data_IF_975106417713
#
_entry.id   IF_975106417713
#
_cell.length_a   1.000
_cell.length_b   1.000
_cell.length_c   1.000
_cell.angle_alpha   90.00
_cell.angle_beta   90.00
_cell.angle_gamma   90.00
#
_symmetry.space_group_name_H-M   'P 1'
#
loop_
_entity.id
_entity.type
_entity.pdbx_description
1 polymer ?
#
# COMPACT_ATOMS: atom_id res chain seq x y z
N UNK A 1 -0.21 1.13 -5.04
CA UNK A 1 -0.23 1.06 -3.18
C UNK A 1 -1.93 1.59 -3.75
N UNK A 2 -2.84 0.61 -2.51
CA UNK A 2 -4.25 -0.08 -3.04
C UNK A 2 -4.48 0.48 -2.02
N UNK A 3 -6.33 0.88 -2.28
CA UNK A 3 -6.94 1.95 -1.38
C UNK A 3 -8.45 0.66 -1.47
N UNK A 4 -8.27 -0.40 -0.39
CA UNK A 4 -9.72 -0.81 -0.22
C UNK A 4 -11.01 -0.17 0.26
N UNK A 5 -12.56 0.33 -0.03
CA UNK A 5 -13.17 0.63 0.58
C UNK A 5 -14.43 -0.45 1.29
N UNK A 6 -14.35 -0.45 2.32
CA UNK A 6 -14.86 -1.72 2.68
C UNK A 6 -16.85 -1.05 3.05
N UNK A 7 -17.56 -1.67 1.50
CA UNK A 7 -19.04 -0.79 1.76
C UNK A 7 -20.01 -2.31 1.47
N UNK A 8 -21.14 -2.01 2.73
CA UNK A 8 -22.15 -3.04 2.94
C UNK A 8 -22.59 -3.53 1.55
N UNK A 9 -22.46 -3.09 0.53
CA UNK A 9 -22.74 -3.38 -1.32
C UNK A 9 -21.97 -3.29 -2.13
N UNK A 10 -21.11 -2.18 -2.04
CA UNK A 10 -20.01 -2.11 -3.32
C UNK A 10 -18.44 -2.01 -2.90
N UNK A 11 -17.78 -2.82 -3.82
CA UNK A 11 -16.44 -2.65 -3.24
C UNK A 11 -15.90 -1.91 -4.42
N UNK A 12 -15.12 -0.75 -3.78
CA UNK A 12 -14.03 -0.22 -4.82
C UNK A 12 -13.10 0.29 -4.58
N UNK A 13 -12.04 -0.62 -5.28
CA UNK A 13 -10.62 -0.36 -5.41
C UNK A 13 -10.14 1.24 -5.88
N UNK A 14 -9.38 1.79 -4.93
CA UNK A 14 -8.77 3.58 -5.72
C UNK A 14 -7.03 2.49 -6.18
N UNK A 15 -6.66 2.57 -7.35
CA UNK A 15 -5.24 2.78 -7.45
C UNK A 15 -4.32 4.02 -7.39
N UNK A 16 -3.19 3.77 -7.12
CA UNK A 16 -2.44 5.07 -6.92
C UNK A 16 -1.18 4.84 -7.92
N UNK A 17 -0.35 4.99 -8.64
CA UNK A 17 0.02 4.94 -10.16
C UNK A 17 1.73 4.53 -10.26
N UNK A 18 2.08 4.82 -8.93
CA UNK A 18 3.61 4.68 -8.76
C UNK A 18 3.70 3.52 -8.11
N UNK A 19 4.17 2.32 -8.85
CA UNK A 19 4.38 0.78 -8.28
C UNK A 19 5.59 0.91 -8.31
N UNK A 20 5.91 -0.24 -6.99
CA UNK A 20 7.24 -0.36 -6.07
C UNK A 20 8.05 -1.80 -6.43
N UNK A 21 7.06 -2.82 -5.89
CA UNK A 21 7.23 -4.19 -5.95
C UNK A 21 7.47 -4.64 -7.20
N UNK A 22 6.62 -4.13 -8.18
CA UNK A 22 6.39 -4.53 -9.64
C UNK A 22 7.24 -3.73 -10.77
N UNK A 23 8.27 -3.10 -9.39
CA UNK A 23 9.82 -2.32 -10.19
C UNK A 23 10.41 -2.87 -9.50
N UNK A 24 10.53 -4.19 -8.56
CA UNK A 24 11.63 -4.36 -7.99
C UNK A 24 12.47 -5.11 -9.09
N UNK A 25 14.08 -5.11 -8.45
CA UNK A 25 14.97 -6.25 -9.46
C UNK A 25 15.32 -6.96 -8.72
N UNK A 26 14.98 -8.39 -9.47
CA UNK A 26 15.24 -9.94 -8.53
C UNK A 26 16.21 -10.65 -9.26
N UNK A 27 16.87 -11.53 -8.59
CA UNK A 27 17.75 -12.20 -9.20
C UNK A 27 18.41 -13.39 -8.93
N UNK A 28 18.94 -14.50 -9.63
CA UNK A 28 19.49 -15.42 -8.87
C UNK A 28 20.94 -15.09 -8.07
N UNK A 29 21.12 -16.25 -7.02
CA UNK A 29 22.67 -15.65 -6.26
C UNK A 29 23.10 -17.15 -7.17
N UNK A 30 24.19 -17.50 -7.56
CA UNK A 30 24.64 -18.44 -8.52
C UNK A 30 25.57 -19.17 -7.60
N UNK A 31 26.23 -18.83 -5.87
CA UNK A 31 26.93 -19.50 -5.09
C UNK A 31 27.17 -18.32 -3.65
N UNK A 32 28.28 -18.73 -3.18
CA UNK A 32 28.85 -17.93 -1.61
C UNK A 32 29.40 -16.82 -2.14
N UNK A 33 28.93 -15.82 -1.36
CA UNK A 33 29.47 -14.39 -1.66
C UNK A 33 28.40 -13.15 -0.63
N UNK A 34 29.19 -12.09 -1.02
CA UNK A 34 28.51 -10.92 0.23
C UNK A 34 27.02 -10.47 -0.60
N UNK A 35 26.09 -10.10 -0.42
CA UNK A 35 25.33 -9.32 -1.05
C UNK A 35 25.14 -7.77 -0.26
N UNK A 36 25.34 -6.62 -0.77
CA UNK A 36 25.45 -5.20 -0.17
C UNK A 36 24.40 -4.66 -0.85
N UNK A 37 23.69 -3.63 -0.54
CA UNK A 37 22.69 -2.42 -0.84
C UNK A 37 23.61 -1.43 -0.97
N UNK A 38 23.48 -1.27 -2.12
CA UNK A 38 24.21 0.33 -1.95
C UNK A 38 23.12 1.66 -2.91
N UNK A 39 23.58 2.52 -1.72
CA UNK A 39 23.15 4.02 -2.18
C UNK A 39 24.51 5.38 -2.54
N UNK A 40 24.24 5.47 -3.42
CA UNK A 40 25.67 6.82 -4.55
C UNK A 40 25.05 7.97 -4.60
N UNK A 41 25.22 9.27 -3.72
CA UNK A 41 24.76 10.62 -3.79
C UNK A 41 25.02 10.87 -5.08
N UNK A 42 24.23 11.88 -5.96
CA UNK A 42 24.11 12.08 -7.19
C UNK A 42 25.58 13.44 -7.20
N UNK A 43 25.91 13.74 -6.01
CA UNK A 43 27.37 14.34 -5.94
C UNK A 43 28.36 13.49 -5.84
N UNK A 44 28.39 12.84 -5.35
CA UNK A 44 29.26 11.87 -5.09
C UNK A 44 29.98 12.20 -3.38
N UNK A 45 29.11 13.08 -3.17
CA UNK A 45 29.86 12.81 -1.58
C UNK A 45 29.81 12.11 -0.77
N UNK A 46 28.69 11.09 -0.67
CA UNK A 46 27.95 10.13 0.37
C UNK A 46 27.36 8.72 -0.45
N UNK A 47 28.13 8.20 0.29
CA UNK A 47 27.49 6.50 0.09
C UNK A 47 27.31 6.14 1.38
N UNK A 48 26.49 5.28 0.89
CA UNK A 48 25.22 4.51 1.92
C UNK A 48 25.51 3.11 1.55
N UNK A 49 26.25 2.22 2.54
CA UNK A 49 26.07 0.74 1.73
C UNK A 49 25.35 0.04 3.01
N UNK A 50 24.98 -1.03 2.87
CA UNK A 50 24.58 -2.30 4.09
C UNK A 50 25.21 -3.47 3.66
N UNK A 51 25.37 -4.27 4.43
CA UNK A 51 25.82 -5.96 4.05
C UNK A 51 24.06 -6.17 4.31
N UNK A 52 23.40 -6.91 3.46
CA UNK A 52 22.21 -7.63 3.50
C UNK A 52 21.92 -8.96 3.77
N UNK A 53 23.31 -9.95 2.97
CA UNK A 53 23.41 -11.41 3.77
C UNK A 53 24.98 -11.74 3.04
N UNK A 54 25.37 -12.89 4.06
CA UNK A 54 26.58 -13.56 3.38
C UNK A 54 26.17 -14.88 3.02
N UNK A 55 25.98 -15.24 1.83
CA UNK A 55 25.80 -16.64 1.58
C UNK A 55 26.61 -17.35 1.19
N UNK A 56 26.21 -18.48 1.88
CA UNK A 56 26.76 -19.91 1.75
C UNK A 56 27.44 -20.76 0.44
N UNK A 57 26.10 -20.62 -0.42
CA UNK A 57 25.62 -21.64 -1.53
C UNK A 57 24.55 -20.52 -2.14
N UNK A 58 23.93 -21.03 -3.49
CA UNK A 58 22.70 -20.23 -4.03
C UNK A 58 21.87 -19.81 -3.37
N UNK A 59 21.00 -19.03 -3.98
CA UNK A 59 19.65 -18.20 -3.44
C UNK A 59 19.47 -17.06 -4.39
N UNK A 60 18.31 -16.45 -3.54
CA UNK A 60 17.71 -15.36 -4.33
C UNK A 60 17.53 -14.35 -3.65
N UNK A 61 17.73 -12.64 -4.24
CA UNK A 61 17.81 -11.59 -3.72
C UNK A 61 16.75 -11.02 -4.93
N UNK A 62 16.46 -9.90 -3.76
CA UNK A 62 15.05 -8.89 -4.41
C UNK A 62 15.97 -7.66 -3.37
N UNK A 63 15.48 -6.26 -4.47
CA UNK A 63 15.75 -4.81 -4.46
C UNK A 63 14.33 -4.02 -4.76
N UNK A 64 13.60 -3.89 -3.48
CA UNK A 64 12.69 -2.53 -3.81
C UNK A 64 12.97 -1.19 -3.02
N UNK A 65 12.21 -0.35 -3.84
CA UNK A 65 12.36 1.16 -3.28
C UNK A 65 10.91 1.61 -3.18
N UNK A 66 10.46 3.18 -2.71
CA UNK A 66 9.56 3.65 -2.78
C UNK A 66 10.08 5.24 -2.98
N UNK A 67 8.90 6.00 -2.89
CA UNK A 67 9.26 7.65 -2.87
C UNK A 67 8.53 8.70 -2.11
N UNK A 68 9.40 9.53 -1.04
CA UNK A 68 8.27 9.83 -0.25
C UNK A 68 7.19 11.13 -1.31
N UNK A 69 7.44 11.20 -2.45
CA UNK A 69 6.39 11.70 -3.01
C UNK A 69 4.98 10.90 -3.57
N UNK A 70 5.66 9.63 -3.84
CA UNK A 70 4.22 8.65 -4.32
C UNK A 70 3.61 8.28 -2.95
N UNK A 71 4.22 8.60 -1.84
CA UNK A 71 3.62 7.93 -0.53
C UNK A 71 2.55 8.96 0.42
N UNK A 72 3.26 10.59 -0.25
CA UNK A 72 2.35 11.29 0.17
C UNK A 72 1.23 11.58 -1.07
N UNK A 73 1.02 11.61 -2.23
CA UNK A 73 0.28 11.55 -3.30
C UNK A 73 -0.51 10.31 -2.79
N UNK A 74 -0.16 9.06 -2.34
CA UNK A 74 -0.68 7.74 -1.55
C UNK A 74 -2.06 8.21 -0.86
N UNK A 75 -1.54 8.99 0.24
CA UNK A 75 -1.70 9.36 1.89
C UNK A 75 -3.25 10.37 0.96
N UNK A 76 -2.72 11.55 0.39
CA UNK A 76 -3.85 12.07 0.15
C UNK A 76 -5.30 11.70 -0.71
N UNK A 77 -4.95 10.98 -1.73
CA UNK A 77 -6.09 10.15 -2.50
C UNK A 77 -6.48 9.44 -1.32
N UNK A 78 -5.88 8.70 -0.47
CA UNK A 78 -6.75 7.96 0.47
C UNK A 78 -7.66 8.81 1.56
N UNK A 79 -6.88 10.02 2.40
CA UNK A 79 -7.85 10.44 2.96
C UNK A 79 -9.29 11.05 2.35
N UNK A 80 -8.66 11.93 0.80
CA UNK A 80 -9.68 12.48 0.28
C UNK A 80 -11.22 11.49 -0.10
N UNK A 81 -10.49 9.95 -0.34
CA UNK A 81 -11.81 8.95 -0.58
C UNK A 81 -12.34 8.77 0.45
N UNK A 82 -11.49 8.75 2.07
CA UNK A 82 -12.23 8.66 3.22
C UNK A 82 -13.33 9.76 3.33
N UNK A 83 -13.19 10.78 3.71
CA UNK A 83 -13.90 11.94 3.60
C UNK A 83 -15.03 12.28 2.47
N UNK A 84 -14.80 11.79 1.04
CA UNK A 84 -15.50 11.79 0.25
C UNK A 84 -16.87 10.56 0.60
N UNK A 85 -16.60 9.67 1.21
CA UNK A 85 -17.03 8.24 1.75
C UNK A 85 -17.85 8.80 3.08
N UNK A 86 -16.97 9.38 3.71
CA UNK A 86 -17.56 9.79 5.07
C UNK A 86 -17.45 8.15 5.94
N UNK A 87 -16.32 7.72 5.33
CA UNK A 87 -15.81 6.34 6.64
C UNK A 87 -14.69 6.54 7.07
N UNK A 88 -14.22 5.89 8.39
CA UNK A 88 -13.37 5.48 9.05
C UNK A 88 -12.30 5.39 8.02
N UNK A 89 -10.44 5.59 8.32
CA UNK A 89 -9.90 4.73 7.31
C UNK A 89 -8.41 4.09 8.18
N UNK A 90 -7.82 3.22 8.12
CA UNK A 90 -7.04 2.35 8.18
C UNK A 90 -5.57 2.41 7.36
N UNK A 91 -4.29 2.74 7.82
CA UNK A 91 -3.06 2.19 7.26
C UNK A 91 -2.81 1.54 7.33
N UNK A 92 -2.62 -0.03 6.76
CA UNK A 92 -1.64 -1.52 7.42
C UNK A 92 -0.27 -1.54 7.10
N UNK A 93 0.49 -1.30 7.76
CA UNK A 93 2.26 -1.76 7.13
C UNK A 93 2.47 -2.87 8.34
N UNK A 94 3.98 -3.40 7.97
CA UNK A 94 4.30 -4.22 9.33
C UNK A 94 5.81 -3.57 9.99
N UNK A 95 5.32 -1.89 10.37
CA UNK A 95 6.95 -0.96 10.37
C UNK A 95 7.60 -1.92 11.76
N UNK A 96 6.75 -2.47 12.86
CA UNK A 96 8.21 -3.22 13.67
C UNK A 96 8.98 -4.26 13.48
N UNK A 97 8.76 -4.82 11.76
CA UNK A 97 9.56 -5.36 11.40
C UNK A 97 10.58 -4.22 10.76
N UNK A 98 10.21 -3.85 9.42
CA UNK A 98 10.50 -3.17 8.56
C UNK A 98 10.27 -1.38 8.90
N UNK A 99 10.97 -1.28 10.02
CA UNK A 99 11.14 -0.41 10.74
C UNK A 99 11.57 1.30 10.37
N UNK A 100 12.40 1.49 8.74
CA UNK A 100 12.72 2.38 7.91
C UNK A 100 11.74 2.57 6.99
N UNK A 101 11.77 1.59 6.06
CA UNK A 101 10.65 1.50 4.89
C UNK A 101 9.27 1.45 5.45
N UNK A 102 8.50 1.08 6.01
CA UNK A 102 6.95 1.14 6.59
C UNK A 102 7.32 1.91 7.32
N UNK A 103 8.12 2.46 8.59
CA UNK A 103 7.56 3.64 9.06
C UNK A 103 7.84 4.73 8.71
N UNK A 104 8.39 4.80 7.01
CA UNK A 104 8.16 6.15 6.21
C UNK A 104 6.73 6.11 6.06
N UNK A 105 6.43 4.98 5.53
CA UNK A 105 4.58 4.84 5.22
C UNK A 105 3.63 5.76 6.61
N UNK A 106 4.19 5.12 7.59
CA UNK A 106 3.60 5.69 8.94
C UNK A 106 3.69 6.81 9.09
N UNK A 107 4.96 7.26 8.91
CA UNK A 107 5.09 8.61 9.42
C UNK A 107 4.66 9.53 8.26
N UNK A 108 4.63 9.39 7.11
CA UNK A 108 4.32 10.45 6.41
C UNK A 108 2.39 10.70 6.49
N UNK A 109 1.94 9.52 6.44
CA UNK A 109 0.45 9.66 7.02
C UNK A 109 -0.12 10.50 7.92
N UNK A 110 1.10 10.00 9.31
CA UNK A 110 0.49 11.07 10.05
C UNK A 110 0.45 12.18 9.99
N UNK A 111 1.71 12.61 9.53
CA UNK A 111 2.01 14.39 8.92
C UNK A 111 1.09 14.84 8.20
N UNK A 112 0.83 13.74 6.92
CA UNK A 112 -0.25 14.42 6.64
C UNK A 112 -1.58 14.63 6.77
N UNK A 113 -2.13 13.77 7.53
CA UNK A 113 -3.87 13.58 8.63
C UNK A 113 -3.67 14.76 9.38
N UNK A 114 -2.52 14.97 10.12
CA UNK A 114 -2.55 16.30 11.62
C UNK A 114 -2.30 17.19 10.97
N UNK A 115 -1.79 17.36 9.77
CA UNK A 115 -1.68 19.06 9.08
C UNK A 115 -2.51 19.51 8.16
N UNK A 116 -3.41 18.41 7.41
CA UNK A 116 -4.17 18.81 6.21
C UNK A 116 -5.82 18.45 6.75
N UNK A 117 -5.97 17.29 7.34
CA UNK A 117 -7.15 16.15 7.37
C UNK A 117 -7.72 16.12 8.81
N UNK A 118 -6.92 16.33 9.80
CA UNK A 118 -7.72 16.25 11.19
C UNK A 118 -8.89 16.75 11.13
N UNK A 119 -9.01 18.11 10.82
CA UNK A 119 -10.51 19.07 11.35
C UNK A 119 -11.41 18.56 10.46
N UNK A 120 -11.24 17.76 9.28
CA UNK A 120 -11.92 17.47 8.26
C UNK A 120 -12.93 16.23 8.88
N UNK A 121 -11.99 15.40 9.08
CA UNK A 121 -12.74 13.95 9.85
C UNK A 121 -12.87 14.33 11.10
N UNK A 122 -12.43 15.10 12.14
CA UNK A 122 -13.52 15.27 13.20
C UNK A 122 -15.07 15.65 12.85
N UNK A 123 -15.08 16.48 12.15
CA UNK A 123 -16.24 17.78 11.78
C UNK A 123 -17.05 16.88 10.94
N UNK A 124 -16.78 15.15 10.67
CA UNK A 124 -17.70 13.90 10.03
C UNK A 124 -17.79 12.76 10.88
N UNK A 125 -16.79 13.10 12.40
CA UNK A 125 -16.95 11.74 13.43
C UNK A 125 -16.29 10.91 12.47
N UNK A 126 -15.63 11.18 11.89
CA UNK A 126 -14.85 10.03 11.45
C UNK A 126 -13.31 9.93 11.68
N UNK A 127 -12.44 9.19 11.66
CA UNK A 127 -10.65 9.01 12.84
C UNK A 127 -10.00 8.27 11.19
N UNK A 128 -8.31 8.68 11.40
CA UNK A 128 -7.44 7.48 11.21
C UNK A 128 -6.44 6.84 11.78
N UNK A 129 -6.60 6.11 11.46
CA UNK A 129 -5.49 4.99 12.61
C UNK A 129 -4.59 4.24 11.31
N UNK A 130 -3.44 3.85 12.06
CA UNK A 130 -2.27 2.99 12.05
C UNK A 130 -2.35 1.97 12.27
N UNK A 131 -2.47 0.69 11.74
CA UNK A 131 -2.05 -0.10 12.12
C UNK A 131 -1.33 -1.62 11.96
N UNK A 132 -1.09 -2.59 12.50
CA UNK A 132 -0.47 -3.97 11.77
C UNK A 132 -1.09 -4.70 10.90
N UNK A 133 -0.59 -5.16 9.96
CA UNK A 133 -1.36 -5.58 8.90
C UNK A 133 -1.76 -6.72 9.41
N UNK A 134 -0.81 -7.23 10.40
CA UNK A 134 -1.89 -8.80 10.95
C UNK A 134 -3.19 -8.53 11.73
N UNK A 135 -2.81 -7.51 12.27
CA UNK A 135 -3.88 -7.06 13.29
C UNK A 135 -5.22 -6.65 12.61
N UNK A 136 -4.77 -5.72 11.25
CA UNK A 136 -5.55 -5.09 10.65
C UNK A 136 -6.62 -5.94 9.86
N UNK A 137 -6.13 -7.43 9.18
CA UNK A 137 -6.53 -8.46 8.58
C UNK A 137 -7.47 -8.92 9.60
N UNK A 138 -6.96 -9.80 10.91
CA UNK A 138 -7.72 -10.05 11.91
C UNK A 138 -9.32 -9.16 12.27
N UNK A 139 -9.50 -7.57 12.42
CA UNK A 139 -9.72 -6.77 11.85
C UNK A 139 -11.18 -6.48 11.32
N UNK A 140 -10.62 -7.03 10.15
CA UNK A 140 -10.91 -6.98 9.01
C UNK A 140 -12.45 -8.12 9.12
N UNK A 141 -11.75 -9.16 9.44
CA UNK A 141 -12.10 -10.57 9.33
C UNK A 141 -13.94 -10.48 10.47
N UNK A 142 -13.30 -9.62 11.43
CA UNK A 142 -14.71 -9.44 12.38
C UNK A 142 -16.02 -8.04 12.28
N UNK A 143 -15.41 -7.37 11.23
CA UNK A 143 -16.03 -6.15 11.25
C UNK A 143 -16.87 -5.97 9.88
N UNK A 144 -18.56 -5.32 10.52
CA UNK A 144 -19.54 -5.01 9.31
C UNK A 144 -18.93 -4.35 8.30
N UNK A 145 -17.86 -4.12 7.82
CA UNK A 145 -17.09 -3.03 6.83
C UNK A 145 -17.40 -1.48 7.03
N UNK A 146 -17.58 -0.50 6.44
CA UNK A 146 -18.21 0.82 6.69
C UNK A 146 -16.61 1.50 6.56
N UNK A 147 -15.81 0.89 6.11
CA UNK A 147 -14.22 1.86 6.17
C UNK A 147 -13.52 1.58 4.88
N UNK A 148 -12.19 2.63 4.95
CA UNK A 148 -11.49 2.77 3.99
C UNK A 148 -10.08 2.12 4.51
N UNK A 149 -9.66 1.35 3.81
CA UNK A 149 -8.27 0.38 4.31
C UNK A 149 -6.98 0.30 3.14
N UNK A 150 -6.19 1.15 3.54
CA UNK A 150 -5.24 2.00 2.33
C UNK A 150 -4.06 0.76 2.78
N UNK A 151 -3.88 0.35 1.72
CA UNK A 151 -3.09 -1.42 1.93
C UNK A 151 -1.69 -0.57 0.83
N UNK A 152 -0.53 -1.05 1.80
CA UNK A 152 0.71 -1.21 0.62
C UNK A 152 0.27 -2.03 -0.90
N UNK A 153 0.93 -1.99 -1.78
CA UNK A 153 1.16 -2.15 -3.02
C UNK A 153 0.67 -4.18 -2.65
N UNK A 154 1.70 -4.56 -2.52
CA UNK A 154 1.29 -6.17 -2.03
C UNK A 154 0.10 -6.18 -1.74
N UNK A 155 0.19 -6.02 -0.55
CA UNK A 155 -1.06 -6.16 0.77
C UNK A 155 -2.31 -6.11 -0.01
N UNK A 156 -2.56 -4.72 -1.18
CA UNK A 156 -3.73 -4.42 -1.41
C UNK A 156 -4.12 -5.38 -2.68
N UNK A 157 -2.94 -6.00 -3.13
CA UNK A 157 -3.65 -6.64 -4.55
C UNK A 157 -3.81 -8.30 -4.19
N UNK A 158 -3.41 -8.69 -2.95
CA UNK A 158 -4.01 -9.58 -2.17
C UNK A 158 -5.33 -9.56 -1.54
N UNK A 159 -5.37 -8.28 -0.68
CA UNK A 159 -6.41 -8.30 -0.29
C UNK A 159 -7.80 -8.26 -0.68
N UNK A 160 -7.56 -7.17 -1.70
CA UNK A 160 -8.76 -6.99 -2.66
C UNK A 160 -9.42 -8.22 -3.34
N UNK A 161 -8.43 -9.01 -3.88
CA UNK A 161 -9.19 -10.54 -4.19
C UNK A 161 -9.51 -10.65 -3.16
N UNK A 162 -9.35 -11.27 -1.94
CA UNK A 162 -9.83 -11.83 -0.36
C UNK A 162 -11.36 -11.33 -0.13
N UNK A 163 -11.33 -9.78 -0.66
CA UNK A 163 -12.48 -9.20 -0.26
C UNK A 163 -13.72 -9.67 -0.82
N UNK A 164 -13.27 -9.06 -2.38
CA UNK A 164 -14.20 -9.41 -3.67
C UNK A 164 -14.72 -11.04 -3.64
N UNK A 165 -14.22 -12.02 -3.36
CA UNK A 165 -14.83 -13.35 -2.77
C UNK A 165 -15.74 -13.42 -1.49
N UNK A 166 -14.94 -12.49 -0.44
CA UNK A 166 -16.14 -12.09 0.41
C UNK A 166 -17.30 -11.55 0.46
N UNK A 167 -17.32 -11.01 -0.82
CA UNK A 167 -18.83 -10.32 -0.86
C UNK A 167 -19.35 -11.22 -1.96
N UNK A 168 -18.60 -11.85 -2.38
CA UNK A 168 -19.20 -12.82 -3.52
C UNK A 168 -18.73 -13.16 -4.58
N UNK A 169 -17.96 -12.40 -5.49
CA UNK A 169 -17.29 -13.12 -6.50
C UNK A 169 -16.39 -11.63 -6.98
N UNK A 170 -14.83 -11.83 -7.58
CA UNK A 170 -14.59 -10.65 -8.16
C UNK A 170 -15.05 -9.92 -9.20
N UNK A 171 -15.69 -10.74 -9.82
CA UNK A 171 -17.19 -10.26 -10.82
C UNK A 171 -17.79 -9.36 -10.42
N UNK A 172 -18.07 -9.18 -9.26
CA UNK A 172 -18.59 -8.25 -8.71
C UNK A 172 -18.55 -7.24 -7.96
N UNK A 173 -16.87 -6.82 -7.84
CA UNK A 173 -15.30 -6.22 -7.50
C UNK A 173 -15.70 -4.59 -8.38
N UNK A 174 -15.82 -3.24 -8.10
CA UNK A 174 -15.32 -2.50 -9.29
C UNK A 174 -13.51 -1.71 -9.25
N UNK A 175 -12.91 -1.58 -9.95
CA UNK A 175 -11.60 -1.08 -9.41
C UNK A 175 -11.44 0.18 -10.50
N UNK A 176 -10.86 1.52 -9.32
CA UNK A 176 -10.89 2.59 -10.18
C UNK A 176 -9.80 3.50 -9.29
N UNK A 177 -8.46 3.22 -10.72
CA UNK A 177 -7.22 4.06 -10.83
C UNK A 177 -7.52 5.51 -9.95
N UNK A 178 -7.59 6.20 -9.17
CA UNK A 178 -7.33 7.38 -8.67
C UNK A 178 -6.18 8.76 -8.84
N UNK A 179 -6.11 9.11 -9.64
CA UNK A 179 -4.48 9.98 -9.75
C UNK A 179 -4.36 11.02 -9.09
N UNK A 180 -3.07 12.07 -8.64
CA UNK A 180 -3.39 12.63 -7.59
C UNK A 180 -3.51 13.86 -7.74
N UNK A 181 -3.77 13.80 -8.94
CA UNK A 181 -5.08 15.26 -9.60
C UNK A 181 -6.25 16.00 -9.47
N UNK A 182 -6.74 14.34 -8.79
CA UNK A 182 -7.98 14.50 -8.22
C UNK A 182 -9.02 14.52 -9.27
N UNK A 183 -9.05 14.07 -10.54
CA UNK A 183 -9.49 14.49 -11.74
C UNK A 183 -9.70 13.15 -13.04
N UNK A 184 -8.25 12.66 -13.11
CA UNK A 184 -7.97 11.75 -14.00
C UNK A 184 -8.46 10.47 -13.24
N UNK A 185 -9.35 9.63 -13.66
CA UNK A 185 -9.94 8.31 -13.31
C UNK A 185 -9.73 7.27 -14.14
N UNK A 186 -9.07 5.76 -14.06
CA UNK A 186 -9.45 4.77 -14.36
C UNK A 186 -9.93 3.81 -14.32
N UNK A 187 -11.10 3.04 -14.93
CA UNK A 187 -11.77 2.29 -14.51
C UNK A 187 -11.14 0.76 -15.27
N UNK A 188 -11.02 -0.21 -14.12
CA UNK A 188 -10.70 -1.54 -14.90
C UNK A 188 -11.93 -2.67 -14.06
N UNK A 189 -11.83 -3.80 -14.81
CA UNK A 189 -12.38 -4.90 -13.82
C UNK A 189 -11.26 -5.15 -12.72
N UNK A 190 -11.46 -5.80 -11.27
CA UNK A 190 -10.74 -6.18 -10.59
C UNK A 190 -10.34 -7.39 -10.57
N UNK A 191 -10.75 -8.10 -11.70
CA UNK A 191 -10.24 -9.71 -12.00
C UNK A 191 -9.38 -9.59 -12.90
N UNK A 192 -8.17 -10.64 -13.56
CA UNK A 192 -7.71 -10.62 -14.71
C UNK A 192 -8.32 -11.37 -15.70
N UNK A 193 -7.59 -12.16 -16.82
CA UNK A 193 -8.31 -12.44 -17.94
C UNK A 193 -8.87 -13.48 -18.02
N UNK A 194 -9.20 -14.14 -16.80
CA UNK A 194 -9.96 -15.19 -16.27
C UNK A 194 -9.68 -16.69 -17.73
N UNK A 195 -8.17 -17.21 -17.78
CA UNK A 195 -7.82 -17.62 -18.47
C UNK A 195 -7.97 -19.03 -18.94
N UNK A 196 -8.97 -19.71 -17.65
CA UNK A 196 -9.32 -21.53 -17.44
C UNK A 196 -10.56 -21.41 -18.05
N UNK A 197 -11.53 -20.14 -18.10
CA UNK A 197 -12.77 -20.21 -18.85
C UNK A 197 -13.00 -20.35 -20.55
#
# INVERSE_FOLDING_TARGET
>A
MFLCTFSSYKLLELFCPKLYVYRATDFLVPGAGTLEIKWLAADGNETISHVVNKFEGPGIAVGMYNTDSSIRDFAHSSFQVALAKCYPIYLSTKNTILKKYDGRFKDIFQEIYDSDYKDQFEAKKIWYEHRLVDDMVAYCMKAEGGFVWACKNYDGDVQSDTVAQGFGSLGMMTSVLVCPDGKTVESEAAHGTVTRH
#
